data_IF_355111980658
#
_entry.id   IF_355111980658
#
_cell.length_a   1.000
_cell.length_b   1.000
_cell.length_c   1.000
_cell.angle_alpha   90.00
_cell.angle_beta   90.00
_cell.angle_gamma   90.00
#
_symmetry.space_group_name_H-M   'P 1'
#
loop_
_entity.id
_entity.type
_entity.pdbx_description
1 polymer ?
#
# COMPACT_ATOMS: atom_id res chain seq x y z
N UNK A 1 -60.55 18.99 -40.07
CA UNK A 1 -59.71 17.51 -40.33
C UNK A 1 -58.04 18.59 -40.03
N UNK A 2 -57.84 18.90 -39.07
CA UNK A 2 -56.85 19.52 -38.15
C UNK A 2 -56.78 19.17 -36.97
N UNK A 3 -56.91 18.54 -36.13
CA UNK A 3 -57.07 17.90 -34.74
C UNK A 3 -56.01 17.12 -34.76
N UNK A 4 -55.98 15.93 -36.18
CA UNK A 4 -54.87 14.73 -36.05
C UNK A 4 -53.51 15.74 -36.37
N UNK A 5 -53.18 16.74 -36.89
CA UNK A 5 -51.78 16.73 -37.03
C UNK A 5 -51.28 17.53 -36.15
N UNK A 6 -51.76 18.25 -34.68
CA UNK A 6 -51.47 18.80 -33.58
C UNK A 6 -51.10 17.28 -32.48
N UNK A 7 -51.29 16.08 -33.08
CA UNK A 7 -50.72 15.19 -31.70
C UNK A 7 -49.85 14.59 -32.40
N UNK A 8 -49.45 14.63 -33.77
CA UNK A 8 -48.23 14.03 -34.47
C UNK A 8 -47.07 15.07 -34.33
N UNK A 9 -47.11 15.96 -33.99
CA UNK A 9 -46.27 17.36 -33.54
C UNK A 9 -45.50 17.06 -32.32
N UNK A 10 -47.04 16.77 -31.54
CA UNK A 10 -46.44 16.86 -30.18
C UNK A 10 -45.44 15.51 -29.26
N UNK A 11 -45.98 14.27 -30.56
CA UNK A 11 -45.50 13.24 -29.98
C UNK A 11 -44.16 13.33 -30.71
N UNK A 12 -43.33 14.46 -32.15
CA UNK A 12 -42.43 14.33 -32.43
C UNK A 12 -41.54 15.11 -31.09
N UNK A 13 -41.99 16.11 -30.88
CA UNK A 13 -41.21 16.75 -30.04
C UNK A 13 -41.08 16.41 -28.36
N UNK A 14 -41.91 15.36 -28.16
CA UNK A 14 -41.89 14.28 -26.86
C UNK A 14 -40.87 13.70 -26.91
N UNK A 15 -40.48 12.59 -28.03
CA UNK A 15 -39.50 11.89 -28.36
C UNK A 15 -38.27 12.36 -28.50
N UNK A 16 -38.28 13.69 -29.28
CA UNK A 16 -36.70 14.47 -29.28
C UNK A 16 -36.32 14.84 -27.93
N UNK A 17 -37.53 15.42 -26.75
CA UNK A 17 -36.96 15.93 -25.59
C UNK A 17 -36.48 14.43 -24.44
N UNK A 18 -37.33 13.31 -24.81
CA UNK A 18 -36.52 12.35 -23.86
C UNK A 18 -35.07 11.82 -24.76
N UNK A 19 -34.82 11.56 -26.04
CA UNK A 19 -33.69 11.98 -26.80
C UNK A 19 -32.62 12.35 -26.18
N UNK A 20 -32.58 14.16 -25.96
CA UNK A 20 -32.16 14.60 -25.13
C UNK A 20 -31.80 14.60 -23.89
N UNK A 21 -32.85 14.40 -22.84
CA UNK A 21 -32.52 14.06 -21.65
C UNK A 21 -31.08 13.00 -21.87
N UNK A 22 -31.77 11.94 -22.29
CA UNK A 22 -31.05 10.38 -22.70
C UNK A 22 -29.21 10.83 -22.63
N UNK A 23 -29.10 11.71 -23.59
CA UNK A 23 -27.94 12.40 -23.98
C UNK A 23 -27.06 12.92 -22.67
N UNK A 24 -28.22 14.02 -22.04
CA UNK A 24 -27.70 14.40 -21.24
C UNK A 24 -26.77 13.52 -19.72
N UNK A 25 -28.00 12.34 -19.71
CA UNK A 25 -27.76 11.12 -18.48
C UNK A 25 -26.47 10.86 -18.85
N UNK A 26 -26.61 10.29 -20.15
CA UNK A 26 -25.15 9.89 -20.51
C UNK A 26 -23.76 10.51 -20.47
N UNK A 27 -23.89 11.86 -20.77
CA UNK A 27 -22.65 12.55 -20.67
C UNK A 27 -22.32 13.00 -19.50
N UNK A 28 -23.12 12.88 -18.24
CA UNK A 28 -23.18 13.09 -16.64
C UNK A 28 -22.63 11.85 -16.11
N UNK A 29 -22.76 10.84 -17.12
CA UNK A 29 -22.25 9.23 -16.31
C UNK A 29 -20.56 9.19 -16.41
N UNK A 30 -20.20 10.13 -17.64
CA UNK A 30 -18.97 9.79 -18.07
C UNK A 30 -18.11 10.81 -16.95
N UNK A 31 -18.34 12.04 -16.92
CA UNK A 31 -17.77 12.65 -15.58
C UNK A 31 -17.54 12.14 -14.42
N UNK A 32 -18.19 11.08 -13.80
CA UNK A 32 -18.12 10.27 -12.76
C UNK A 32 -16.51 9.79 -12.26
N UNK A 33 -15.51 9.50 -13.09
CA UNK A 33 -14.07 9.09 -13.42
C UNK A 33 -13.01 9.72 -12.47
N UNK A 34 -13.17 11.08 -12.31
CA UNK A 34 -12.15 12.21 -11.65
C UNK A 34 -12.38 12.74 -10.22
N UNK A 35 -13.33 12.01 -9.28
CA UNK A 35 -13.09 12.54 -8.09
C UNK A 35 -11.98 11.78 -7.17
N UNK A 36 -10.70 12.27 -7.75
CA UNK A 36 -10.10 12.42 -6.68
C UNK A 36 -10.13 12.77 -5.19
N UNK A 37 -11.42 12.34 -4.42
CA UNK A 37 -11.50 12.58 -3.18
C UNK A 37 -9.60 12.86 -2.61
N UNK A 38 -9.37 14.61 -2.64
CA UNK A 38 -8.29 14.40 -1.84
C UNK A 38 -8.54 14.08 -0.59
N UNK A 39 -8.08 12.72 0.09
CA UNK A 39 -8.13 12.64 1.20
C UNK A 39 -7.05 13.78 2.40
N UNK A 40 -6.83 14.83 1.72
CA UNK A 40 -5.05 15.36 2.32
C UNK A 40 -6.35 16.44 3.50
N UNK A 41 -7.93 16.56 3.43
CA UNK A 41 -8.24 17.30 4.50
C UNK A 41 -8.03 17.16 5.81
N UNK A 42 -8.12 15.34 6.38
CA UNK A 42 -6.93 15.82 7.28
C UNK A 42 -6.00 14.32 7.84
N UNK A 43 -5.09 15.45 7.19
CA UNK A 43 -3.87 14.58 7.48
C UNK A 43 -3.28 14.70 9.42
N UNK A 44 -4.47 13.23 9.64
CA UNK A 44 -3.84 12.82 11.22
C UNK A 44 -2.63 13.33 11.68
N UNK A 45 -1.65 13.99 12.52
CA UNK A 45 -0.28 13.89 12.82
C UNK A 45 -0.41 12.32 13.04
N UNK A 46 0.98 11.61 12.14
CA UNK A 46 1.48 10.30 13.18
C UNK A 46 1.82 10.23 14.58
N UNK A 47 1.30 9.53 15.17
CA UNK A 47 2.31 9.38 16.85
C UNK A 47 3.52 9.17 16.91
N UNK A 48 3.97 8.79 16.06
CA UNK A 48 5.62 8.44 16.39
C UNK A 48 6.13 8.18 15.06
N UNK A 49 7.38 8.57 14.64
CA UNK A 49 7.97 8.07 13.26
C UNK A 49 8.60 6.68 13.02
N UNK A 50 8.05 6.22 13.81
CA UNK A 50 7.81 4.60 14.11
C UNK A 50 6.45 3.57 14.77
N UNK A 51 5.68 4.21 14.31
CA UNK A 51 4.29 4.17 15.11
C UNK A 51 4.07 2.62 14.82
N UNK A 52 4.01 2.42 12.85
CA UNK A 52 3.86 0.91 12.24
C UNK A 52 4.53 0.42 12.89
N UNK A 53 6.03 0.85 13.13
CA UNK A 53 6.83 -0.77 13.74
C UNK A 53 6.17 -1.03 14.73
N UNK A 54 5.65 -0.30 16.36
CA UNK A 54 5.91 -0.82 17.47
C UNK A 54 4.01 -1.47 16.57
N UNK A 55 3.13 -0.87 16.19
CA UNK A 55 2.24 -2.09 15.86
C UNK A 55 2.64 -3.21 15.49
N UNK A 56 3.38 -3.45 14.53
CA UNK A 56 3.71 -4.57 13.98
C UNK A 56 4.80 -5.79 15.05
N UNK A 57 5.36 -4.68 15.60
CA UNK A 57 6.04 -5.95 16.94
C UNK A 57 5.30 -6.25 17.88
N UNK A 58 4.02 -5.62 18.27
CA UNK A 58 2.79 -6.32 18.96
C UNK A 58 2.17 -7.07 18.58
N UNK A 59 2.13 -6.96 17.38
CA UNK A 59 1.51 -8.00 16.37
C UNK A 59 2.51 -9.57 16.47
N UNK A 60 3.36 -9.13 16.27
CA UNK A 60 4.51 -10.60 16.24
C UNK A 60 4.67 -10.86 17.59
N UNK A 61 4.71 -10.22 19.10
CA UNK A 61 4.53 -10.58 20.46
C UNK A 61 3.15 -11.61 20.28
N UNK A 62 2.01 -11.08 19.44
CA UNK A 62 0.66 -11.65 20.15
C UNK A 62 0.54 -12.85 19.67
N UNK A 63 0.81 -13.38 18.01
CA UNK A 63 0.88 -14.41 17.29
C UNK A 63 1.58 -14.04 16.38
N UNK A 64 2.01 -15.43 15.78
CA UNK A 64 2.71 -16.25 14.72
C UNK A 64 1.90 -15.21 13.42
N UNK A 65 2.63 -15.17 12.26
CA UNK A 65 2.14 -14.11 11.36
C UNK A 65 1.19 -15.44 10.35
N UNK A 66 0.03 -15.18 9.71
CA UNK A 66 -0.54 -16.82 8.93
C UNK A 66 0.23 -17.00 7.57
N UNK A 67 0.89 -15.78 7.33
CA UNK A 67 1.90 -15.42 5.78
C UNK A 67 2.99 -14.67 6.95
N UNK A 68 4.13 -15.17 5.56
CA UNK A 68 5.26 -14.16 6.09
C UNK A 68 6.38 -14.72 4.82
N UNK A 69 6.05 -13.99 3.54
CA UNK A 69 6.97 -14.08 2.68
C UNK A 69 7.59 -12.86 2.02
N UNK A 70 8.55 -13.22 0.99
CA UNK A 70 9.47 -12.28 0.50
C UNK A 70 9.05 -12.52 -1.12
N UNK A 71 9.06 -11.03 -1.49
CA UNK A 71 9.42 -11.15 -3.23
C UNK A 71 10.24 -10.40 -3.94
N UNK A 72 11.10 -10.55 -4.65
CA UNK A 72 12.09 -9.80 -5.41
C UNK A 72 10.98 -9.19 -6.96
N UNK A 73 11.09 -7.85 -6.31
CA UNK A 73 10.51 -7.11 -7.65
C UNK A 73 10.60 -6.70 -8.69
N UNK A 74 12.06 -7.61 -9.18
CA UNK A 74 12.27 -7.16 -10.58
C UNK A 74 11.57 -8.71 -11.78
N UNK A 75 11.08 -9.57 -10.96
CA UNK A 75 10.64 -10.90 -11.64
C UNK A 75 9.80 -11.38 -10.63
N UNK A 76 9.08 -11.11 -9.44
CA UNK A 76 8.26 -11.13 -8.64
C UNK A 76 8.31 -12.87 -8.16
N UNK A 77 9.43 -13.02 -7.99
CA UNK A 77 10.07 -14.55 -7.33
C UNK A 77 9.20 -14.11 -6.22
N UNK A 78 8.40 -15.45 -5.56
CA UNK A 78 8.15 -15.47 -4.26
C UNK A 78 8.74 -16.69 -3.53
N UNK A 79 9.02 -16.44 -2.03
CA UNK A 79 10.06 -17.29 -1.14
C UNK A 79 8.93 -17.01 0.15
N UNK A 80 8.73 -17.97 0.29
CA UNK A 80 8.20 -17.97 2.00
C UNK A 80 9.40 -18.22 3.19
N UNK A 81 8.99 -17.79 3.94
CA UNK A 81 10.11 -18.04 5.28
C UNK A 81 10.01 -19.29 5.83
N UNK A 82 11.34 -19.98 6.56
CA UNK A 82 10.98 -21.33 7.05
C UNK A 82 11.27 -20.89 8.24
N UNK A 83 11.54 -21.44 9.56
CA UNK A 83 11.62 -21.11 10.95
C UNK A 83 12.70 -20.59 11.09
N UNK A 84 13.67 -20.93 10.94
CA UNK A 84 14.91 -20.12 11.08
C UNK A 84 14.68 -18.64 10.34
N UNK A 85 14.08 -18.43 9.15
CA UNK A 85 14.21 -16.91 8.71
C UNK A 85 13.37 -16.11 9.20
N UNK A 86 12.41 -16.90 9.68
CA UNK A 86 10.92 -16.15 10.86
C UNK A 86 12.16 -15.91 12.21
N UNK A 87 13.03 -16.34 12.40
CA UNK A 87 13.36 -16.18 13.72
C UNK A 87 14.48 -15.14 13.67
N UNK A 88 15.17 -15.23 12.24
CA UNK A 88 16.43 -13.78 11.89
C UNK A 88 15.20 -12.58 11.94
N UNK A 89 14.09 -12.78 11.00
CA UNK A 89 13.46 -11.46 10.87
C UNK A 89 13.00 -10.95 12.61
N UNK A 90 12.53 -12.15 13.39
CA UNK A 90 12.10 -11.31 14.78
C UNK A 90 13.48 -10.44 15.25
N UNK A 91 14.93 -10.92 15.03
CA UNK A 91 15.71 -10.52 15.37
C UNK A 91 16.38 -9.12 14.69
N UNK A 92 15.82 -9.05 13.90
CA UNK A 92 15.56 -7.70 13.32
C UNK A 92 15.12 -6.60 13.65
N UNK A 93 13.86 -6.90 14.38
CA UNK A 93 13.31 -5.81 14.42
C UNK A 93 13.54 -5.64 16.16
N UNK A 94 13.90 -6.82 17.25
CA UNK A 94 14.54 -6.92 18.68
C UNK A 94 16.28 -5.73 18.50
N UNK A 95 16.64 -6.05 17.25
CA UNK A 95 18.14 -4.93 17.42
C UNK A 95 17.78 -3.57 16.92
N UNK A 96 16.76 -3.17 16.56
CA UNK A 96 16.17 -1.51 16.21
C UNK A 96 16.01 -0.70 17.91
N UNK A 97 16.95 0.15 17.19
CA UNK A 97 16.98 1.49 18.64
C UNK A 97 15.76 2.65 18.15
N UNK A 98 15.98 3.42 18.82
CA UNK A 98 15.33 4.94 18.50
C UNK A 98 16.13 5.95 17.23
N UNK A 99 17.22 5.38 17.27
CA UNK A 99 18.19 6.48 16.35
C UNK A 99 18.06 5.60 15.02
N UNK A 100 17.75 4.15 14.55
CA UNK A 100 17.06 3.54 13.54
C UNK A 100 15.87 4.04 12.86
N UNK A 101 15.07 5.06 13.49
CA UNK A 101 14.07 5.20 12.70
C UNK A 101 13.87 6.82 12.22
N UNK A 102 13.95 7.36 10.74
CA UNK A 102 14.58 8.39 10.44
C UNK A 102 13.36 9.07 9.34
N UNK A 103 13.37 10.27 9.07
CA UNK A 103 12.46 10.83 8.32
C UNK A 103 13.03 10.32 6.51
N UNK A 104 11.61 10.23 5.79
CA UNK A 104 12.24 9.97 4.43
C UNK A 104 13.35 10.14 3.92
N UNK A 105 14.29 9.06 3.88
CA UNK A 105 15.39 9.71 3.02
C UNK A 105 15.17 10.40 1.57
N UNK A 106 16.22 11.34 1.17
CA UNK A 106 16.45 11.98 -0.10
C UNK A 106 16.91 11.09 -1.06
N UNK A 107 17.76 10.50 -0.66
CA UNK A 107 18.55 9.21 -1.90
C UNK A 107 17.83 7.98 -1.48
N UNK A 108 16.08 8.13 -1.34
CA UNK A 108 15.70 6.64 -1.25
C UNK A 108 15.70 6.34 -2.76
N UNK A 109 15.99 4.99 -2.90
CA UNK A 109 15.32 4.51 -4.59
C UNK A 109 14.27 4.47 -4.63
N UNK A 110 13.94 4.95 -5.70
CA UNK A 110 12.71 4.88 -6.52
C UNK A 110 11.95 3.66 -5.82
N UNK A 111 12.32 2.66 -6.07
CA UNK A 111 11.51 1.44 -5.97
C UNK A 111 12.47 0.44 -4.88
N UNK A 112 11.52 -0.20 -4.41
CA UNK A 112 12.25 -1.76 -3.42
C UNK A 112 12.43 -2.30 -4.59
N UNK A 113 13.54 -2.85 -3.81
CA UNK A 113 14.18 -4.32 -4.71
C UNK A 113 13.95 -6.06 -3.85
N UNK A 114 13.22 -5.55 -3.05
CA UNK A 114 12.70 -6.91 -2.31
C UNK A 114 11.39 -6.42 -1.56
N UNK A 115 10.18 -6.92 -1.35
CA UNK A 115 8.98 -6.67 -0.52
C UNK A 115 8.92 -7.78 0.66
N UNK A 116 8.99 -8.08 1.39
CA UNK A 116 7.91 -9.04 2.94
C UNK A 116 6.38 -8.46 2.89
N UNK A 117 6.23 -8.98 3.15
CA UNK A 117 4.47 -9.70 3.22
C UNK A 117 4.28 -10.34 4.60
N UNK A 118 3.47 -9.54 5.52
CA UNK A 118 2.75 -10.28 6.84
C UNK A 118 1.52 -10.11 6.65
N UNK A 119 0.91 -11.26 7.09
CA UNK A 119 -0.73 -11.49 7.12
C UNK A 119 -0.57 -11.91 8.77
N UNK A 120 -1.74 -11.27 9.38
CA UNK A 120 -1.77 -11.80 10.77
C UNK A 120 -3.42 -11.57 10.87
N UNK A 121 -4.07 -12.13 11.76
CA UNK A 121 -5.75 -12.41 12.14
C UNK A 121 -6.49 -11.57 11.87
N UNK A 122 -6.11 -10.18 12.12
CA UNK A 122 -6.32 -8.78 11.95
C UNK A 122 -5.72 -7.95 10.68
N UNK A 123 -3.93 -7.49 10.91
CA UNK A 123 -3.70 -6.72 10.29
C UNK A 123 -2.39 -7.45 9.33
N UNK A 124 -2.03 -6.49 7.97
CA UNK A 124 -1.47 -6.82 7.15
C UNK A 124 -0.68 -5.95 6.72
N UNK A 125 0.62 -6.26 6.88
CA UNK A 125 2.05 -5.12 6.78
C UNK A 125 2.94 -5.40 5.66
N UNK A 126 3.82 -4.84 4.87
CA UNK A 126 4.51 -4.62 3.60
C UNK A 126 5.97 -3.86 4.83
N UNK A 127 7.19 -4.32 4.21
CA UNK A 127 8.20 -4.14 4.52
C UNK A 127 8.88 -3.71 3.44
N UNK A 128 8.96 -2.60 2.61
CA UNK A 128 9.82 -2.57 1.59
C UNK A 128 11.07 -2.52 1.61
N UNK A 129 12.10 -3.42 0.67
CA UNK A 129 13.47 -3.41 1.26
C UNK A 129 14.66 -2.82 0.13
N UNK A 130 14.46 -1.49 0.29
CA UNK A 130 15.16 -0.76 -0.53
C UNK A 130 16.79 -1.16 -1.42
N UNK A 131 17.56 -1.35 -0.17
CA UNK A 131 19.11 -1.41 -0.35
C UNK A 131 19.58 -2.32 1.02
N UNK A 132 21.08 -2.69 1.61
CA UNK A 132 21.48 -2.91 2.67
C UNK A 132 20.92 -1.87 3.72
N UNK A 133 20.78 -0.54 3.39
CA UNK A 133 20.74 0.69 3.88
C UNK A 133 19.52 1.16 4.46
N UNK A 134 18.18 0.66 3.64
CA UNK A 134 16.70 1.61 3.97
C UNK A 134 16.13 0.93 3.87
N UNK A 135 15.17 0.46 4.59
CA UNK A 135 13.69 -0.09 4.53
C UNK A 135 12.25 0.61 5.11
N UNK A 136 11.32 0.52 4.67
CA UNK A 136 10.28 1.48 4.68
C UNK A 136 9.23 -0.08 5.42
N UNK A 137 8.01 0.76 6.65
CA UNK A 137 7.41 -0.65 6.85
C UNK A 137 6.08 0.09 6.77
N UNK A 138 4.56 -0.47 6.53
CA UNK A 138 3.51 0.20 6.87
C UNK A 138 2.86 -0.98 6.51
N UNK A 139 1.33 -0.35 7.26
CA UNK A 139 0.21 -1.70 7.00
C UNK A 139 -0.46 -1.20 5.81
N UNK A 140 -1.44 -2.18 5.16
CA UNK A 140 -1.79 -2.44 3.89
C UNK A 140 -2.81 -1.28 3.46
N UNK A 141 -3.47 -0.69 4.54
CA UNK A 141 -4.52 -0.01 4.81
C UNK A 141 -4.22 1.21 5.77
N UNK A 142 -3.16 1.69 6.09
CA UNK A 142 -2.53 2.85 6.63
C UNK A 142 -2.80 4.23 6.56
N UNK A 143 -2.72 4.96 7.29
CA UNK A 143 -3.46 6.33 7.30
C UNK A 143 -2.60 7.09 7.44
N UNK A 144 -1.32 7.12 7.77
CA UNK A 144 -0.12 7.75 7.70
C UNK A 144 0.84 7.48 7.00
N UNK A 145 1.99 8.27 6.86
CA UNK A 145 3.47 7.68 6.26
C UNK A 145 4.08 7.10 6.94
N UNK A 146 4.46 6.14 5.13
CA UNK A 146 5.81 4.78 5.88
C UNK A 146 6.53 5.01 7.00
N UNK A 147 6.97 4.51 8.06
CA UNK A 147 8.39 4.51 8.98
C UNK A 147 9.61 4.38 8.16
N UNK A 148 10.32 5.05 8.19
CA UNK A 148 11.69 4.80 7.29
C UNK A 148 12.59 4.48 8.50
N UNK A 149 13.41 3.06 8.32
CA UNK A 149 14.40 2.87 8.82
C UNK A 149 15.84 2.71 8.31
N UNK A 150 16.73 3.28 9.12
CA UNK A 150 18.42 3.07 8.51
C UNK A 150 19.08 2.03 9.07
N UNK A 151 19.03 0.90 8.57
CA UNK A 151 20.27 -0.59 8.69
C UNK A 151 21.63 -0.23 8.64
N UNK A 152 22.33 1.13 8.50
CA UNK A 152 23.57 1.19 8.42
C UNK A 152 24.68 0.58 9.29
N UNK A 153 24.25 0.74 10.68
CA UNK A 153 24.57 0.77 12.11
C UNK A 153 23.86 -0.99 12.85
N UNK A 154 23.34 -1.47 11.96
CA UNK A 154 22.59 -2.87 12.24
C UNK A 154 23.98 -4.16 12.02
N UNK A 155 23.93 -4.99 12.77
CA UNK A 155 24.29 -6.09 13.03
C UNK A 155 24.38 -7.03 11.32
N UNK A 156 25.06 -7.57 10.67
CA UNK A 156 24.99 -7.77 9.17
C UNK A 156 24.20 -8.91 9.29
N UNK A 157 24.58 -10.19 10.24
CA UNK A 157 23.44 -10.77 10.55
C UNK A 157 21.74 -11.11 10.61
N UNK A 158 21.53 -9.78 10.65
CA UNK A 158 20.11 -9.27 10.93
C UNK A 158 19.54 -8.55 10.06
N UNK A 159 20.60 -7.93 9.39
CA UNK A 159 19.84 -7.48 7.83
C UNK A 159 18.96 -8.02 7.15
N UNK A 160 17.73 -7.25 6.79
CA UNK A 160 16.79 -7.91 6.29
C UNK A 160 16.96 -7.88 4.36
N UNK A 161 18.16 -7.05 4.06
CA UNK A 161 18.37 -7.43 2.54
C UNK A 161 19.00 -8.75 2.23
N UNK A 162 20.34 -8.98 3.36
CA UNK A 162 20.78 -9.78 3.31
C UNK A 162 19.87 -11.28 3.20
N UNK A 163 19.01 -11.09 4.19
CA UNK A 163 17.92 -12.25 4.29
C UNK A 163 17.18 -12.64 2.98
N UNK A 164 16.82 -11.25 2.38
CA UNK A 164 16.01 -11.59 1.41
C UNK A 164 16.80 -11.95 0.26
N UNK A 165 18.12 -11.21 -0.12
CA UNK A 165 19.26 -11.83 -0.79
C UNK A 165 19.53 -13.64 -0.77
N UNK A 166 19.31 -14.03 0.13
CA UNK A 166 20.27 -15.38 0.81
C UNK A 166 18.55 -16.01 -0.01
N UNK A 167 17.85 -15.55 0.81
CA UNK A 167 16.53 -16.04 -0.05
C UNK A 167 15.68 -16.31 -1.44
N UNK A 168 16.51 -15.45 -1.67
CA UNK A 168 15.78 -15.42 -3.35
C UNK A 168 17.39 -15.27 -4.08
N UNK A 169 18.01 -15.98 -4.48
CA UNK A 169 18.99 -15.25 -5.27
C UNK A 169 19.03 -14.60 -6.49
N UNK A 170 19.72 -13.68 -7.12
CA UNK A 170 19.68 -13.21 -8.45
C UNK A 170 19.82 -14.48 -9.49
#
# INVERSE_FOLDING_TARGET
MDIIKGCDYLRFNIKKCVLLIMCISFSLSLFGCKYNFNKSIFTKNKPSNHYYTKLLMNDLSLETPKELYAIYMNFYKKKDFSKEDSTTFVNFFNSLTNTSFIDKPTTLPTKPLYKIFLTFSKNKYVLNIYNEKYISIYPWDGDYKMDYIDTSKMFKAYNLYGLCKYLIPK
#
